data_IF_567631901046
#
_entry.id   IF_567631901046
#
_cell.length_a   1.000
_cell.length_b   1.000
_cell.length_c   1.000
_cell.angle_alpha   90.00
_cell.angle_beta   90.00
_cell.angle_gamma   90.00
#
_symmetry.space_group_name_H-M   'P 1'
#
loop_
_entity.id
_entity.type
_entity.pdbx_description
1 polymer ?
#
# COMPACT_ATOMS: atom_id res chain seq x y z
N UNK A 1 -12.42 -22.83 2.08
CA UNK A 1 -11.57 -22.43 0.82
C UNK A 1 -9.80 -22.54 0.99
N UNK A 2 -8.42 -23.60 0.41
CA UNK A 2 -7.44 -23.37 0.91
C UNK A 2 -7.29 -21.95 0.41
N UNK A 3 -5.81 -20.85 1.04
CA UNK A 3 -5.22 -19.98 0.51
C UNK A 3 -4.36 -20.40 -0.97
N UNK A 4 -4.90 -19.56 -1.81
CA UNK A 4 -3.93 -19.71 -3.08
C UNK A 4 -2.55 -19.75 -3.02
N UNK A 5 -1.84 -20.41 -3.79
CA UNK A 5 -0.83 -20.98 -3.74
C UNK A 5 0.16 -19.59 -4.25
N UNK A 6 1.40 -19.54 -4.11
CA UNK A 6 2.24 -18.46 -4.62
C UNK A 6 2.33 -18.41 -6.07
N UNK A 7 2.10 -19.58 -6.78
CA UNK A 7 1.82 -19.83 -8.22
C UNK A 7 0.65 -19.38 -8.60
N UNK A 8 -0.32 -20.07 -8.03
CA UNK A 8 -1.74 -19.49 -8.20
C UNK A 8 -1.92 -17.87 -8.17
N UNK A 9 -0.93 -17.11 -7.32
CA UNK A 9 -1.21 -15.93 -6.69
C UNK A 9 -0.75 -15.11 -7.93
N UNK A 10 0.50 -15.79 -8.32
CA UNK A 10 1.01 -14.76 -10.08
C UNK A 10 0.39 -15.50 -10.92
N UNK A 11 -0.51 -16.26 -11.48
CA UNK A 11 -1.56 -16.26 -12.59
C UNK A 11 -2.46 -16.00 -12.79
N UNK A 12 -3.32 -15.32 -11.26
CA UNK A 12 -4.09 -14.11 -11.27
C UNK A 12 -3.36 -12.93 -11.45
N UNK A 13 -2.52 -12.73 -11.22
CA UNK A 13 -1.83 -11.23 -11.43
C UNK A 13 -1.45 -10.91 -12.54
N UNK A 14 -0.79 -11.83 -13.11
CA UNK A 14 -0.35 -11.79 -14.72
C UNK A 14 -2.04 -11.65 -15.65
N UNK A 15 -2.98 -12.59 -15.19
CA UNK A 15 -4.21 -12.47 -16.11
C UNK A 15 -5.23 -11.29 -16.02
N UNK A 16 -5.34 -10.58 -14.53
CA UNK A 16 -5.97 -9.37 -13.88
C UNK A 16 -4.99 -8.06 -13.56
N UNK A 17 -3.73 -8.11 -13.62
CA UNK A 17 -3.14 -7.32 -13.20
C UNK A 17 -2.98 -6.53 -11.80
N UNK A 18 -4.09 -7.10 -11.13
CA UNK A 18 -3.64 -7.31 -9.53
C UNK A 18 -3.63 -8.30 -8.42
N UNK A 19 -3.44 -8.32 -7.46
CA UNK A 19 -3.39 -9.10 -6.70
C UNK A 19 -3.81 -8.84 -5.11
N UNK A 20 -5.34 -9.33 -4.34
CA UNK A 20 -5.57 -8.76 -2.86
C UNK A 20 -4.93 -9.82 -1.87
N UNK A 21 -4.49 -9.50 -0.89
CA UNK A 21 -3.50 -10.55 -0.52
C UNK A 21 -4.50 -9.75 1.19
N UNK A 22 -5.33 -10.22 1.93
CA UNK A 22 -5.82 -10.45 3.20
C UNK A 22 -5.43 -10.75 4.42
N UNK A 23 -5.07 -9.69 5.22
CA UNK A 23 -4.56 -10.03 6.60
C UNK A 23 -3.24 -10.13 6.86
N UNK A 24 -2.85 -9.79 5.63
CA UNK A 24 -0.91 -9.73 5.18
C UNK A 24 -0.51 -9.38 6.41
N UNK A 25 -0.71 -8.21 6.99
CA UNK A 25 -0.06 -7.60 8.12
C UNK A 25 -1.33 -7.65 9.52
N UNK A 26 -2.09 -8.36 9.64
CA UNK A 26 -3.05 -7.90 10.58
C UNK A 26 -2.69 -7.68 11.98
N UNK A 27 -1.42 -8.43 12.22
CA UNK A 27 -0.97 -8.39 13.65
C UNK A 27 -0.21 -7.16 13.72
N UNK A 28 0.66 -6.39 12.60
CA UNK A 28 1.20 -5.24 13.10
C UNK A 28 0.21 -4.32 13.01
N UNK A 29 -0.49 -4.49 12.57
CA UNK A 29 -1.72 -2.92 11.87
C UNK A 29 -1.76 -2.29 12.91
N UNK A 30 -2.03 -1.95 14.25
CA UNK A 30 -2.11 -1.02 15.26
C UNK A 30 -1.04 -0.37 15.39
N UNK A 31 0.34 -1.00 15.40
CA UNK A 31 1.88 0.03 15.09
C UNK A 31 1.37 0.65 14.10
N UNK A 32 1.79 -0.16 12.69
CA UNK A 32 1.45 0.47 11.08
C UNK A 32 0.49 1.92 11.53
N UNK A 33 -0.60 1.78 12.22
CA UNK A 33 -1.64 3.13 11.84
C UNK A 33 -1.21 3.51 12.91
N UNK A 34 -0.89 3.66 14.02
CA UNK A 34 0.07 4.64 15.47
C UNK A 34 1.29 5.20 13.95
N UNK A 35 1.83 4.60 13.67
CA UNK A 35 2.91 4.99 13.21
C UNK A 35 2.69 6.57 11.59
N UNK A 36 1.54 6.00 11.34
CA UNK A 36 0.65 6.44 10.27
C UNK A 36 0.38 7.46 10.59
N UNK A 37 -0.37 7.95 11.59
CA UNK A 37 -1.40 9.04 11.72
C UNK A 37 -0.73 9.72 13.02
N UNK A 38 0.82 9.30 13.41
CA UNK A 38 1.35 10.41 13.65
C UNK A 38 2.73 11.16 12.68
N UNK A 39 2.28 11.24 11.44
CA UNK A 39 3.02 12.10 10.52
C UNK A 39 2.66 12.88 9.95
N UNK A 40 1.17 13.26 10.49
CA UNK A 40 0.71 14.66 9.56
C UNK A 40 0.77 15.46 10.34
N UNK A 41 0.65 15.02 12.01
CA UNK A 41 0.99 16.61 13.05
C UNK A 41 2.38 17.28 13.06
N UNK A 42 3.54 16.29 12.83
CA UNK A 42 4.79 16.74 12.62
C UNK A 42 4.68 17.09 11.59
N UNK A 43 4.32 17.41 10.63
CA UNK A 43 4.18 18.53 9.59
C UNK A 43 3.09 19.63 9.05
N UNK A 44 2.50 19.56 10.82
CA UNK A 44 1.92 20.63 10.76
C UNK A 44 0.11 20.43 10.35
N UNK A 45 0.14 19.23 9.67
CA UNK A 45 -1.37 18.72 9.05
C UNK A 45 -2.12 18.21 9.29
N UNK A 46 -3.25 18.28 9.29
CA UNK A 46 -4.82 17.44 9.71
C UNK A 46 -5.46 17.52 8.61
N UNK A 47 -5.95 16.16 8.60
CA UNK A 47 -7.16 15.90 7.68
C UNK A 47 -8.63 16.35 8.13
N UNK A 48 -9.49 17.03 7.42
CA UNK A 48 -10.60 17.57 8.02
C UNK A 48 -11.70 16.92 7.23
N UNK A 49 -11.73 16.01 5.77
CA UNK A 49 -12.44 15.14 5.26
C UNK A 49 -13.08 16.05 4.48
N UNK A 50 -12.67 17.01 3.66
CA UNK A 50 -12.91 17.75 2.86
C UNK A 50 -12.06 18.19 1.76
N UNK A 51 -11.13 17.33 1.55
CA UNK A 51 -10.42 17.04 0.82
C UNK A 51 -9.46 15.85 0.97
N UNK A 52 -8.81 15.18 0.24
CA UNK A 52 -7.24 14.33 0.58
C UNK A 52 -6.23 14.80 0.49
N UNK A 53 -5.85 14.41 2.05
CA UNK A 53 -4.96 14.76 2.20
C UNK A 53 -3.49 13.90 1.96
N UNK A 54 -2.50 13.88 1.42
CA UNK A 54 -1.60 13.40 0.83
C UNK A 54 -0.38 13.60 0.82
N UNK A 55 0.16 12.91 1.53
CA UNK A 55 2.51 13.38 1.51
C UNK A 55 3.01 12.00 1.10
N UNK A 56 4.12 12.57 0.00
CA UNK A 56 5.00 11.76 -0.81
C UNK A 56 6.20 11.37 0.08
N UNK A 57 6.37 10.46 -0.11
CA UNK A 57 7.91 9.62 0.22
C UNK A 57 7.53 9.32 1.83
N UNK A 58 6.34 8.80 2.23
CA UNK A 58 5.68 8.85 3.43
C UNK A 58 6.10 7.65 4.32
N UNK A 59 6.67 6.28 3.79
CA UNK A 59 7.39 5.12 4.67
C UNK A 59 8.61 5.58 5.22
N UNK A 60 9.34 6.90 4.59
CA UNK A 60 10.57 7.50 5.01
C UNK A 60 10.61 8.67 6.07
N UNK A 61 9.36 8.79 6.79
CA UNK A 61 8.96 9.58 7.59
C UNK A 61 9.42 9.44 8.80
N UNK A 62 9.23 8.08 8.96
CA UNK A 62 9.18 7.47 10.19
C UNK A 62 9.90 6.15 10.26
N UNK A 63 10.79 5.56 11.07
CA UNK A 63 11.20 4.53 11.34
C UNK A 63 10.64 3.35 11.48
N UNK A 64 9.19 3.37 12.16
CA UNK A 64 7.93 2.14 11.98
C UNK A 64 7.90 1.71 10.43
N UNK A 65 7.41 3.15 9.91
CA UNK A 65 7.43 2.70 8.37
C UNK A 65 7.84 2.37 7.84
N UNK A 66 9.25 3.04 7.89
CA UNK A 66 10.55 2.45 6.78
C UNK A 66 10.56 0.76 6.83
N UNK A 67 10.45 0.30 8.08
CA UNK A 67 10.73 -0.83 8.24
C UNK A 67 9.87 -1.75 7.55
N UNK A 68 8.21 -1.27 6.80
CA UNK A 68 7.71 -1.96 6.48
C UNK A 68 8.47 -2.56 4.69
N UNK A 69 9.52 -2.00 4.28
CA UNK A 69 10.29 -2.40 3.12
C UNK A 69 11.43 -3.28 2.98
N UNK A 70 11.14 -3.74 4.81
CA UNK A 70 12.18 -5.20 4.91
C UNK A 70 11.40 -5.91 5.18
N UNK A 71 9.65 -5.70 5.53
CA UNK A 71 9.02 -6.55 6.17
C UNK A 71 8.57 -8.12 5.52
N UNK A 72 9.55 -9.28 6.21
CA UNK A 72 9.69 -10.83 5.02
C UNK A 72 8.01 -11.30 4.61
N UNK A 73 7.10 -10.63 4.70
CA UNK A 73 5.99 -11.24 4.03
C UNK A 73 5.55 -10.23 2.78
N UNK A 74 5.98 -8.56 2.94
CA UNK A 74 6.29 -8.02 1.86
C UNK A 74 6.94 -8.46 0.69
N UNK A 75 8.22 -8.78 1.30
CA UNK A 75 9.41 -8.66 0.36
C UNK A 75 8.92 -10.09 -0.04
N UNK A 76 8.17 -10.98 0.49
CA UNK A 76 7.44 -12.41 -0.28
C UNK A 76 6.57 -12.31 -1.27
N UNK A 77 5.38 -11.62 -0.94
CA UNK A 77 4.38 -11.33 -1.59
C UNK A 77 5.08 -10.70 -3.07
N UNK A 78 5.76 -9.66 -2.63
CA UNK A 78 5.82 -9.02 -4.24
C UNK A 78 7.32 -9.47 -4.72
N UNK A 79 8.01 -10.33 -3.95
CA UNK A 79 9.00 -11.24 -5.00
C UNK A 79 8.63 -12.61 -5.90
N UNK A 80 7.36 -12.76 -5.26
CA UNK A 80 6.24 -13.47 -5.57
C UNK A 80 5.65 -13.25 -7.17
N UNK A 81 5.66 -11.79 -7.48
CA UNK A 81 4.89 -11.63 -8.43
C UNK A 81 6.00 -10.89 -9.57
N UNK A 82 7.19 -10.11 -8.66
CA UNK A 82 7.90 -9.49 -10.02
C UNK A 82 9.68 -9.99 -10.05
N UNK A 83 9.93 -10.86 -8.74
CA UNK A 83 11.51 -11.64 -9.11
C UNK A 83 11.74 -10.72 -7.53
N UNK A 84 12.67 -11.74 -7.11
CA UNK A 84 13.51 -10.75 -5.74
C UNK A 84 14.28 -9.31 -6.15
N UNK A 85 14.94 -9.36 -7.04
CA UNK A 85 15.23 -7.99 -7.86
C UNK A 85 14.48 -6.67 -8.04
N UNK A 86 13.92 -6.12 -6.97
CA UNK A 86 13.51 -4.96 -6.98
C UNK A 86 13.90 -4.01 -6.14
N UNK A 87 13.30 -2.25 -6.39
CA UNK A 87 14.19 -1.55 -5.70
C UNK A 87 12.60 -0.70 -5.52
N UNK A 88 12.26 -0.48 -3.97
CA UNK A 88 11.61 0.84 -3.28
C UNK A 88 11.90 2.37 -4.37
N UNK A 89 10.98 3.02 -4.79
CA UNK A 89 10.89 3.67 -5.72
C UNK A 89 10.29 5.05 -5.12
N UNK A 90 9.49 5.17 -4.03
CA UNK A 90 8.48 5.82 -3.46
C UNK A 90 7.45 5.20 -2.71
N UNK A 91 6.91 6.06 -1.74
CA UNK A 91 5.49 5.81 -1.28
C UNK A 91 4.59 6.98 -1.13
N UNK A 92 2.90 6.71 -0.98
CA UNK A 92 2.39 8.15 -0.49
C UNK A 92 1.44 7.61 0.46
N UNK A 93 1.30 8.13 1.69
CA UNK A 93 0.26 8.29 2.78
C UNK A 93 -1.12 8.86 2.24
N UNK A 94 -2.13 8.13 2.56
CA UNK A 94 -3.40 9.29 1.99
C UNK A 94 -4.40 8.95 3.03
N UNK A 95 -5.10 10.55 3.14
CA UNK A 95 -6.63 10.22 4.14
C UNK A 95 -7.10 10.50 2.54
N UNK A 96 -7.92 9.84 2.10
CA UNK A 96 -8.23 9.55 1.21
C UNK A 96 -10.58 10.56 1.50
N UNK A 97 -10.74 11.69 1.13
CA UNK A 97 -12.16 11.86 0.58
C UNK A 97 -12.97 12.15 -0.82
N UNK A 98 -13.79 11.34 -1.01
CA UNK A 98 -14.30 11.28 -2.25
C UNK A 98 -13.65 10.35 -3.01
N UNK A 99 -14.14 10.27 -4.45
CA UNK A 99 -13.47 9.45 -5.75
C UNK A 99 -12.62 9.81 -6.20
N UNK A 100 -11.83 8.99 -6.42
CA UNK A 100 -10.49 8.77 -7.44
C UNK A 100 -10.81 8.57 -8.90
N UNK A 101 -9.84 10.10 -8.89
CA UNK A 101 -10.29 9.78 -10.90
C UNK A 101 -9.49 8.43 -11.54
N UNK A 102 -9.89 8.20 -12.90
CA UNK A 102 -9.79 6.68 -13.48
C UNK A 102 -8.21 7.39 -14.31
N UNK A 103 -7.19 7.14 -13.63
CA UNK A 103 -6.11 7.00 -14.73
C UNK A 103 -4.93 5.50 -14.52
N UNK A 104 -3.82 5.72 -15.36
CA UNK A 104 -2.63 5.13 -15.24
C UNK A 104 -1.53 5.08 -14.15
N UNK A 105 -0.84 5.22 -13.74
CA UNK A 105 0.13 5.30 -12.53
C UNK A 105 1.42 5.80 -13.21
N UNK A 106 1.63 5.14 -14.68
CA UNK A 106 2.90 5.83 -15.08
C UNK A 106 2.60 5.33 -16.77
N UNK A 107 3.78 5.96 -17.80
CA UNK A 107 3.91 5.66 -19.80
C UNK A 107 4.51 4.78 -19.71
N UNK A 108 5.47 4.11 -18.65
CA UNK A 108 6.66 2.85 -18.76
C UNK A 108 6.12 1.69 -18.89
N UNK A 109 6.41 0.65 -19.31
CA UNK A 109 5.99 -0.67 -20.13
C UNK A 109 5.62 -1.12 -18.80
N UNK A 110 4.28 -2.30 -19.23
CA UNK A 110 3.83 -3.07 -17.98
C UNK A 110 4.68 -4.07 -17.40
N UNK A 111 5.26 -4.23 -16.72
CA UNK A 111 6.21 -5.18 -15.87
C UNK A 111 7.58 -4.22 -14.95
N UNK A 112 7.27 -2.56 -15.42
CA UNK A 112 8.79 -2.47 -14.79
C UNK A 112 8.78 -1.37 -13.62
N UNK A 113 7.45 -1.84 -12.85
CA UNK A 113 6.96 -1.53 -11.06
C UNK A 113 5.46 -1.93 -11.32
N UNK A 114 5.30 -2.35 -9.71
CA UNK A 114 4.25 -2.50 -8.78
C UNK A 114 3.86 -1.64 -7.67
N UNK A 115 2.33 -1.40 -7.92
CA UNK A 115 1.90 -0.45 -6.66
C UNK A 115 1.45 -1.28 -5.66
N UNK A 116 2.05 -1.25 -3.87
CA UNK A 116 1.45 -2.17 -3.01
C UNK A 116 0.87 -0.79 -2.59
N UNK A 117 -0.73 -1.44 -2.24
CA UNK A 117 -1.80 -0.39 -1.46
C UNK A 117 -2.14 -1.32 0.09
N UNK A 118 -1.64 -0.77 0.96
CA UNK A 118 -1.61 -0.99 2.38
C UNK A 118 -2.64 -0.40 2.96
N UNK A 119 -4.33 -0.99 3.04
CA UNK A 119 -5.49 -0.54 3.83
C UNK A 119 -5.33 -0.47 5.04
N UNK A 120 -5.21 0.83 6.04
CA UNK A 120 -5.11 0.77 7.14
C UNK A 120 -6.23 0.60 7.90
N UNK A 121 -7.59 0.86 7.24
CA UNK A 121 -9.20 1.11 7.68
C UNK A 121 -9.73 -0.05 7.14
N UNK A 122 -10.83 -1.29 7.10
CA UNK A 122 -11.69 -1.28 6.78
C UNK A 122 -12.33 -0.82 5.45
N UNK A 123 -11.77 -1.64 4.11
CA UNK A 123 -12.56 -1.07 2.92
C UNK A 123 -13.87 -1.27 3.17
N UNK A 124 -14.88 -0.53 2.77
CA UNK A 124 -16.52 -1.35 2.66
C UNK A 124 -16.68 -0.39 1.13
N UNK A 125 -17.56 -0.80 0.53
CA UNK A 125 -17.85 -0.09 -0.73
C UNK A 125 -18.06 1.21 -0.49
N UNK A 126 -18.20 1.73 0.58
CA UNK A 126 -18.65 2.93 0.65
C UNK A 126 -17.52 4.07 1.14
N UNK A 127 -16.27 3.41 1.91
CA UNK A 127 -14.83 4.01 1.96
C UNK A 127 -13.59 3.00 2.17
N UNK A 128 -12.82 3.78 1.49
CA UNK A 128 -11.34 3.57 2.20
C UNK A 128 -10.75 4.81 2.60
N UNK A 129 -10.57 5.33 3.92
CA UNK A 129 -10.37 6.47 4.77
C UNK A 129 -8.82 6.53 4.69
N UNK A 130 -8.20 5.36 5.40
CA UNK A 130 -6.77 5.75 5.14
C UNK A 130 -5.64 4.64 4.19
N UNK A 131 -4.61 4.60 3.98
CA UNK A 131 -4.18 3.88 3.16
C UNK A 131 -2.21 4.35 2.48
N UNK A 132 -1.32 3.57 2.98
CA UNK A 132 -0.30 3.92 1.91
C UNK A 132 -0.30 2.74 0.57
N UNK A 133 0.29 3.72 -0.07
CA UNK A 133 0.82 3.56 -1.34
C UNK A 133 1.93 2.93 -2.13
#
# INVERSE_FOLDING_TARGET
MPLPTPIQQRAFFETYGFLKISGLLKSELPEILAEFEAVFPQLGLKHDGTKRTMIVQFVDQRRGLCALLDHPALLAAVGNLIGDDFNYMGSDGNYYTGETTWHRDTTYPSNSYIKLALYLDPVTKSSPRAAIL
#
